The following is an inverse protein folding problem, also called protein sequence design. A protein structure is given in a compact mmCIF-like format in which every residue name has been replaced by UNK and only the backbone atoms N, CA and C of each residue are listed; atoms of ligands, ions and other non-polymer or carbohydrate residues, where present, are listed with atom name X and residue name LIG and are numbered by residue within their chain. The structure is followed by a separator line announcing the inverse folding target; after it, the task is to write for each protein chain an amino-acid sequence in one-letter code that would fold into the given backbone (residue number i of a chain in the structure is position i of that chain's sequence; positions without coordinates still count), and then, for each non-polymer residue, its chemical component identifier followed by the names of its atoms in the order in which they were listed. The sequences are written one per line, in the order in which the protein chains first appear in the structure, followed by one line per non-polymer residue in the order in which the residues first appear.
data_IF_973724861623
#
_entry.id   IF_973724861623
#
_cell.length_a   1.000
_cell.length_b   1.000
_cell.length_c   1.000
_cell.angle_alpha   90.00
_cell.angle_beta   90.00
_cell.angle_gamma   90.00
#
_symmetry.space_group_name_H-M   'P 1'
#
loop_
_entity.id
_entity.type
_entity.pdbx_description
1 polymer ?
#
# COMPACT_ATOMS: atom_id res chain seq x y z
N UNK A 1 33.79 -28.40 6.78
CA UNK A 1 32.08 -27.73 7.32
C UNK A 1 31.94 -26.62 7.16
N UNK A 2 30.33 -25.99 6.14
CA UNK A 2 29.75 -25.22 6.56
C UNK A 2 29.57 -24.64 7.62
N UNK A 3 29.24 -23.81 8.11
CA UNK A 3 28.02 -22.90 9.29
C UNK A 3 26.68 -22.90 8.64
N UNK A 4 25.79 -23.22 9.44
CA UNK A 4 24.74 -22.46 9.89
C UNK A 4 23.97 -21.83 8.57
N UNK A 5 23.14 -21.77 7.47
CA UNK A 5 22.85 -21.02 6.73
C UNK A 5 23.80 -20.87 5.41
N UNK A 6 24.50 -21.57 5.32
CA UNK A 6 25.32 -21.57 4.39
C UNK A 6 24.23 -22.84 3.16
N UNK A 7 24.76 -22.32 1.83
CA UNK A 7 24.48 -23.49 0.97
C UNK A 7 25.52 -24.21 -0.08
N UNK A 8 25.90 -25.66 -0.38
CA UNK A 8 27.11 -25.68 -0.96
C UNK A 8 26.74 -25.23 -2.55
N UNK A 9 27.80 -24.52 -2.94
CA UNK A 9 27.72 -24.28 -4.49
C UNK A 9 28.87 -23.97 -5.39
N UNK A 10 28.69 -24.69 -6.82
CA UNK A 10 29.50 -25.19 -7.52
C UNK A 10 30.24 -23.50 -8.00
N UNK A 11 31.71 -23.51 -7.66
CA UNK A 11 32.52 -22.38 -7.67
C UNK A 11 33.15 -22.25 -9.13
N UNK A 12 32.85 -23.28 -10.14
CA UNK A 12 32.98 -23.32 -11.44
C UNK A 12 33.96 -24.84 -11.89
N UNK A 13 34.25 -24.82 -13.52
CA UNK A 13 34.72 -25.93 -13.65
C UNK A 13 36.16 -25.80 -13.27
N UNK A 14 36.72 -27.12 -12.41
CA UNK A 14 38.12 -27.36 -11.99
C UNK A 14 38.26 -26.70 -10.93
N UNK A 15 36.97 -26.33 -9.96
CA UNK A 15 37.34 -25.95 -8.40
C UNK A 15 36.18 -26.79 -7.79
N UNK A 16 37.02 -26.86 -6.49
CA UNK A 16 35.94 -27.54 -5.51
C UNK A 16 34.84 -26.29 -5.31
N UNK A 17 33.68 -27.35 -5.05
CA UNK A 17 32.64 -26.91 -4.14
C UNK A 17 32.91 -25.84 -3.20
N UNK A 18 32.53 -24.78 -2.64
CA UNK A 18 32.51 -24.04 -1.38
C UNK A 18 31.03 -23.71 -0.75
N UNK A 19 30.95 -23.63 0.28
CA UNK A 19 30.62 -23.07 1.12
C UNK A 19 29.89 -21.68 0.93
N UNK A 20 28.65 -21.33 0.69
CA UNK A 20 28.29 -19.88 0.56
C UNK A 20 27.42 -19.50 1.52
N UNK A 21 27.15 -18.02 1.59
CA UNK A 21 26.00 -17.12 2.26
C UNK A 21 25.07 -17.48 1.00
N UNK A 22 24.18 -17.92 1.23
CA UNK A 22 22.55 -17.59 0.34
C UNK A 22 22.69 -15.49 0.48
N UNK A 23 22.59 -15.33 -0.99
CA UNK A 23 22.16 -14.10 -0.96
C UNK A 23 21.04 -13.37 -0.41
N UNK A 24 21.12 -12.47 0.43
CA UNK A 24 20.20 -12.01 1.09
C UNK A 24 19.43 -10.86 0.78
N UNK A 25 19.20 -10.49 -0.85
CA UNK A 25 18.69 -9.82 -1.79
C UNK A 25 17.09 -10.63 -1.85
N UNK A 26 16.18 -9.65 -2.29
CA UNK A 26 15.45 -9.81 -2.89
C UNK A 26 13.97 -10.20 -2.53
N UNK A 27 14.38 -11.33 -0.82
CA UNK A 27 12.94 -12.21 -0.33
C UNK A 27 11.52 -11.23 0.46
N UNK A 28 10.89 -11.84 0.02
CA UNK A 28 9.98 -11.43 0.75
C UNK A 28 9.95 -12.31 2.55
N UNK A 29 10.14 -11.35 3.35
CA UNK A 29 10.03 -11.81 4.69
C UNK A 29 9.32 -11.88 5.48
N UNK A 30 8.09 -10.97 5.46
CA UNK A 30 6.52 -11.30 5.85
C UNK A 30 5.77 -10.94 4.99
N UNK A 31 4.86 -10.59 5.16
CA UNK A 31 3.12 -9.85 4.57
C UNK A 31 2.39 -9.81 5.48
N UNK A 32 1.32 -8.67 5.19
CA UNK A 32 0.50 -8.35 6.16
C UNK A 32 -0.36 -7.78 5.45
N UNK A 33 -1.85 -8.37 5.77
CA UNK A 33 -2.97 -7.97 4.95
C UNK A 33 -4.22 -7.36 5.84
N UNK A 34 -4.69 -6.02 5.44
CA UNK A 34 -5.81 -5.90 5.99
C UNK A 34 -7.21 -5.61 5.12
N UNK A 35 -8.18 -5.82 5.46
CA UNK A 35 -9.39 -5.59 4.40
C UNK A 35 -10.16 -4.67 5.83
N UNK A 36 -10.72 -3.59 5.33
CA UNK A 36 -11.89 -2.60 5.64
C UNK A 36 -13.24 -2.78 4.73
N UNK A 37 -14.41 -3.43 5.42
CA UNK A 37 -15.41 -3.09 4.68
C UNK A 37 -16.49 -1.86 5.23
N UNK A 38 -16.17 -1.02 6.57
CA UNK A 38 -16.71 -0.23 6.74
C UNK A 38 -17.37 1.08 5.72
N UNK A 39 -18.40 1.62 5.70
CA UNK A 39 -18.49 2.59 4.50
C UNK A 39 -18.09 4.21 5.54
N UNK A 40 -17.30 4.84 4.86
CA UNK A 40 -17.01 6.16 5.36
C UNK A 40 -17.38 7.23 4.21
N UNK A 41 -17.77 8.46 4.81
CA UNK A 41 -18.41 9.52 3.98
C UNK A 41 -18.05 10.83 4.22
N UNK A 42 -17.40 11.58 2.91
CA UNK A 42 -16.91 12.66 3.08
C UNK A 42 -17.52 13.54 2.46
N UNK A 43 -17.75 14.72 2.24
CA UNK A 43 -17.90 16.17 1.64
C UNK A 43 -17.23 17.06 1.35
N UNK A 44 -16.07 17.03 2.29
CA UNK A 44 -14.50 17.55 2.46
C UNK A 44 -13.48 17.96 1.54
N UNK A 45 -13.12 18.51 1.19
CA UNK A 45 -12.14 18.66 0.49
C UNK A 45 -10.29 18.26 1.18
N UNK A 46 -10.96 18.43 2.51
CA UNK A 46 -9.69 17.59 3.37
C UNK A 46 -9.78 16.05 3.40
N UNK A 47 -8.76 15.83 4.13
CA UNK A 47 -8.34 14.53 3.84
C UNK A 47 -9.13 13.69 5.43
N UNK A 48 -9.76 12.49 5.76
CA UNK A 48 -10.25 11.72 6.30
C UNK A 48 -9.44 10.24 6.04
N UNK A 49 -9.46 9.45 6.93
CA UNK A 49 -8.99 8.37 6.80
C UNK A 49 -10.34 7.38 6.31
N UNK A 50 -9.65 6.56 5.72
CA UNK A 50 -10.54 5.10 5.13
C UNK A 50 -10.97 4.42 6.14
N UNK A 51 -10.41 4.02 7.30
CA UNK A 51 -10.40 3.04 8.24
C UNK A 51 -9.20 2.33 7.62
N UNK A 52 -8.94 1.97 6.43
CA UNK A 52 -7.68 0.72 5.97
C UNK A 52 -6.53 1.22 6.64
N UNK A 53 -5.98 0.21 6.87
CA UNK A 53 -4.83 0.34 7.76
C UNK A 53 -4.31 -0.54 8.53
N UNK A 54 -2.99 -0.82 8.40
CA UNK A 54 -1.89 -2.20 8.71
C UNK A 54 -0.60 -1.30 9.35
N UNK A 55 -0.55 -2.73 10.69
CA UNK A 55 1.07 -2.34 11.14
C UNK A 55 2.00 -3.41 10.68
N UNK A 56 3.26 -3.29 10.48
CA UNK A 56 4.13 -3.64 9.76
C UNK A 56 5.54 -3.59 10.57
N UNK A 57 5.82 -4.56 11.06
CA UNK A 57 7.33 -4.19 11.76
C UNK A 57 8.75 -4.63 11.22
N UNK A 58 9.27 -3.65 10.14
CA UNK A 58 10.76 -4.17 9.52
C UNK A 58 11.75 -5.34 10.10
N UNK A 59 12.62 -5.86 9.89
CA UNK A 59 13.36 -6.91 10.54
C UNK A 59 14.79 -6.51 10.50
N UNK A 60 15.24 -5.36 9.18
CA UNK A 60 16.27 -4.54 9.19
C UNK A 60 15.89 -3.43 8.52
N UNK A 61 16.95 -2.28 8.76
CA UNK A 61 16.50 -1.02 8.25
C UNK A 61 17.00 -0.29 6.82
N UNK A 62 18.01 -1.57 6.09
CA UNK A 62 17.45 -1.85 4.66
C UNK A 62 16.70 -2.71 4.11
N UNK A 63 15.36 -3.22 4.82
CA UNK A 63 14.48 -3.43 4.39
C UNK A 63 13.15 -2.24 3.53
N UNK A 64 12.63 -2.89 2.44
CA UNK A 64 11.45 -2.22 2.16
C UNK A 64 10.21 -2.62 2.27
N UNK A 65 9.29 -1.58 2.10
CA UNK A 65 7.61 -2.32 2.33
C UNK A 65 7.42 -1.88 1.16
N UNK A 66 6.77 -2.95 0.19
CA UNK A 66 5.74 -2.95 -0.88
C UNK A 66 4.57 -3.18 -0.80
N UNK A 67 4.24 -2.01 -0.80
CA UNK A 67 2.55 -1.06 -0.48
C UNK A 67 1.50 -1.88 -1.78
N UNK A 68 0.83 -2.11 -1.40
CA UNK A 68 -0.66 -2.86 -2.13
C UNK A 68 -1.62 -2.20 -1.64
N UNK A 69 -2.61 -1.11 -2.53
CA UNK A 69 -3.79 -0.69 -1.61
C UNK A 69 -4.63 -1.21 -3.25
N UNK A 70 -5.81 -1.53 -2.84
CA UNK A 70 -7.36 -1.16 -3.29
C UNK A 70 -8.20 -0.41 -2.57
N UNK A 71 -8.92 0.55 -3.02
CA UNK A 71 -10.08 0.90 -2.37
C UNK A 71 -11.01 0.99 -2.76
N UNK A 72 -12.03 0.88 -2.66
CA UNK A 72 -13.65 0.68 -3.09
C UNK A 72 -13.90 2.18 -3.01
N UNK A 73 -14.61 3.31 -4.03
CA UNK A 73 -14.61 4.38 -4.26
C UNK A 73 -16.17 4.46 -5.08
N UNK A 74 -16.88 5.58 -3.97
CA UNK A 74 -17.96 5.79 -4.81
C UNK A 74 -18.19 7.34 -4.60
N UNK A 75 -18.64 8.25 -6.24
CA UNK A 75 -19.45 9.26 -6.14
C UNK A 75 -20.53 9.13 -6.21
N UNK A 76 -21.51 10.18 -5.34
CA UNK A 76 -22.97 10.41 -5.38
C UNK A 76 -23.43 11.28 -6.44
N UNK A 77 -22.54 12.08 -7.14
CA UNK A 77 -23.42 13.08 -8.01
C UNK A 77 -21.81 13.26 -8.83
N UNK A 78 -22.77 14.14 -10.05
CA UNK A 78 -21.87 14.95 -11.09
C UNK A 78 -20.58 16.08 -10.36
N UNK A 79 -20.08 16.12 -11.10
CA UNK A 79 -18.75 17.14 -10.60
C UNK A 79 -18.04 16.79 -9.01
N UNK A 80 -18.08 15.57 -8.44
CA UNK A 80 -17.62 15.17 -7.24
C UNK A 80 -16.38 13.92 -7.90
N UNK A 81 -15.22 13.80 -6.87
CA UNK A 81 -14.38 13.14 -7.29
C UNK A 81 -13.46 12.72 -6.11
N UNK A 82 -13.44 11.14 -6.01
CA UNK A 82 -12.49 10.64 -5.12
C UNK A 82 -11.53 10.84 -5.08
N UNK A 83 -10.44 11.97 -3.92
CA UNK A 83 -8.34 11.32 -4.01
C UNK A 83 -8.43 10.56 -2.57
N UNK A 84 -7.42 9.96 -3.20
CA UNK A 84 -6.95 8.74 -2.10
C UNK A 84 -5.36 8.85 -1.81
N UNK A 85 -5.36 9.38 -0.48
CA UNK A 85 -3.50 8.78 0.11
C UNK A 85 -3.21 8.07 0.26
N UNK A 86 -1.65 7.57 0.46
CA UNK A 86 -1.21 6.39 1.22
C UNK A 86 -0.39 7.45 2.45
N UNK A 87 -0.52 6.81 3.32
CA UNK A 87 0.20 7.40 4.65
C UNK A 87 1.08 6.28 5.45
N UNK A 88 2.31 6.51 5.64
CA UNK A 88 3.12 5.60 6.67
C UNK A 88 3.49 6.52 8.08
N UNK A 89 2.67 6.48 9.15
CA UNK A 89 2.39 7.31 10.47
C UNK A 89 1.78 8.45 10.00
N UNK A 90 2.22 9.67 10.26
CA UNK A 90 2.28 11.07 9.53
C UNK A 90 3.30 11.46 8.50
N UNK A 91 3.37 10.44 8.01
CA UNK A 91 4.33 10.91 6.49
C UNK A 91 3.68 10.55 5.17
N UNK A 92 3.68 11.14 4.11
CA UNK A 92 2.36 11.17 2.91
C UNK A 92 3.59 9.98 2.28
N UNK A 93 3.70 9.00 1.91
CA UNK A 93 4.12 7.74 0.86
C UNK A 93 3.52 7.81 -1.00
N UNK A 94 4.21 8.05 -1.89
CA UNK A 94 3.77 7.55 -2.86
C UNK A 94 3.57 9.63 -3.79
N UNK A 95 3.96 10.21 -3.22
CA UNK A 95 3.54 11.49 -3.68
C UNK A 95 2.16 11.76 -4.63
N UNK A 96 2.80 12.88 -5.84
CA UNK A 96 1.65 13.31 -6.54
C UNK A 96 1.03 12.21 -7.23
N UNK A 97 1.17 10.91 -7.36
CA UNK A 97 0.51 9.85 -8.58
C UNK A 97 -0.49 9.60 -7.84
N UNK A 98 -0.57 9.46 -6.12
CA UNK A 98 -1.56 8.75 -5.82
C UNK A 98 -2.98 10.02 -5.27
N UNK A 99 -2.89 11.02 -5.65
CA UNK A 99 -3.89 12.16 -5.53
C UNK A 99 -4.50 12.42 -6.73
N UNK A 100 -4.88 11.43 -7.00
CA UNK A 100 -5.70 11.49 -8.39
C UNK A 100 -7.03 11.03 -8.55
N UNK A 101 -8.19 12.03 -8.82
CA UNK A 101 -9.81 11.94 -9.10
C UNK A 101 -9.82 10.52 -10.10
N UNK A 102 -10.94 10.22 -9.73
CA UNK A 102 -11.48 8.99 -9.94
C UNK A 102 -12.55 9.21 -10.17
N UNK A 103 -12.45 9.60 -12.10
CA UNK A 103 -13.22 9.92 -13.09
C UNK A 103 -14.30 10.66 -12.57
N UNK A 104 -14.58 12.10 -13.00
CA UNK A 104 -15.09 13.14 -13.65
C UNK A 104 -15.64 13.00 -15.14
N UNK A 105 -16.91 12.36 -14.74
CA UNK A 105 -17.51 12.06 -16.21
C UNK A 105 -18.44 12.99 -15.61
N UNK A 106 -19.20 13.65 -16.54
CA UNK A 106 -20.31 14.59 -16.89
C UNK A 106 -21.64 14.07 -16.37
N UNK A 107 -21.40 12.30 -15.99
CA UNK A 107 -22.67 11.72 -15.69
C UNK A 107 -23.23 12.29 -14.62
N UNK A 108 -24.91 12.91 -14.65
CA UNK A 108 -25.19 12.64 -13.57
C UNK A 108 -25.53 12.30 -12.32
N UNK A 109 -24.46 10.75 -12.81
CA UNK A 109 -25.18 9.68 -11.58
C UNK A 109 -24.39 9.28 -11.06
N UNK A 110 -24.77 8.82 -10.12
CA UNK A 110 -23.87 7.39 -9.01
C UNK A 110 -22.85 6.45 -9.70
N UNK A 111 -21.56 6.98 -9.29
CA UNK A 111 -20.46 6.22 -9.64
C UNK A 111 -19.66 5.56 -9.05
N UNK A 112 -19.27 4.07 -9.12
CA UNK A 112 -18.51 3.42 -8.18
C UNK A 112 -17.36 3.01 -8.85
N UNK A 113 -16.25 2.90 -8.41
CA UNK A 113 -15.07 2.77 -9.24
C UNK A 113 -13.61 1.86 -8.38
N UNK A 114 -12.73 0.97 -8.51
CA UNK A 114 -11.63 0.97 -7.34
C UNK A 114 -10.46 1.37 -7.64
N UNK A 115 -9.74 2.13 -6.93
CA UNK A 115 -8.62 2.82 -6.86
C UNK A 115 -7.39 1.75 -6.41
N UNK A 116 -6.85 1.64 -7.46
CA UNK A 116 -5.32 0.80 -6.74
C UNK A 116 -4.15 1.23 -7.53
N UNK A 117 -3.21 1.03 -5.81
CA UNK A 117 -1.36 1.45 -6.12
C UNK A 117 -0.68 0.78 -5.67
N UNK A 118 0.53 1.29 -5.74
CA UNK A 118 2.05 0.17 -5.51
C UNK A 118 2.39 1.28 -5.48
N UNK A 119 2.88 0.96 -3.76
CA UNK A 119 4.64 1.95 -3.89
C UNK A 119 5.68 0.97 -2.94
N UNK A 120 7.03 1.45 -3.68
CA UNK A 120 7.98 0.55 -2.73
C UNK A 120 8.32 1.81 -1.82
N UNK A 121 8.18 1.83 -0.59
CA UNK A 121 8.92 2.70 0.53
C UNK A 121 10.28 2.46 1.00
N UNK A 122 10.55 2.90 1.80
CA UNK A 122 11.88 2.75 2.12
C UNK A 122 11.89 3.41 3.79
N UNK A 123 11.37 2.49 4.39
CA UNK A 123 11.26 3.09 5.79
C UNK A 123 12.43 3.50 6.78
N UNK A 124 13.44 2.93 7.00
CA UNK A 124 14.60 3.40 7.27
C UNK A 124 14.59 2.85 8.59
N UNK A 125 14.13 1.91 9.08
CA UNK A 125 13.28 1.74 10.69
C UNK A 125 12.98 0.08 10.88
N UNK A 126 13.93 -0.22 12.07
CA UNK A 126 13.09 -1.54 12.45
C UNK A 126 11.84 -1.23 13.63
N UNK A 127 11.26 -0.07 14.07
CA UNK A 127 10.10 -0.03 14.76
C UNK A 127 8.73 0.03 14.03
N UNK A 128 8.02 -0.49 14.41
CA UNK A 128 6.60 -1.00 14.25
C UNK A 128 6.25 0.07 13.54
N UNK A 129 6.11 0.10 12.34
CA UNK A 129 5.12 1.49 11.12
C UNK A 129 3.90 0.78 10.73
N UNK A 130 3.03 1.79 10.92
CA UNK A 130 1.51 2.20 10.46
C UNK A 130 1.34 2.70 9.00
N UNK A 131 0.63 1.84 8.09
CA UNK A 131 0.24 2.33 6.81
C UNK A 131 -0.82 2.50 6.86
N UNK A 132 -1.73 3.15 6.42
CA UNK A 132 -3.10 3.81 6.10
C UNK A 132 -3.43 4.88 4.62
N UNK A 133 -4.55 4.62 4.53
CA UNK A 133 -5.39 5.30 3.41
C UNK A 133 -6.03 6.11 3.75
N UNK A 134 -5.94 8.05 3.18
CA UNK A 134 -6.99 8.86 3.16
C UNK A 134 -7.37 9.15 1.94
N UNK A 135 -8.75 9.57 2.17
CA UNK A 135 -9.96 9.92 0.86
C UNK A 135 -9.96 11.35 0.73
N UNK A 136 -9.97 11.80 0.57
CA UNK A 136 -11.08 13.25 0.49
C UNK A 136 -12.00 13.30 -0.88
N UNK A 137 -13.23 14.06 -1.13
CA UNK A 137 -13.46 14.92 -2.22
C UNK A 137 -12.49 16.04 -2.75
N UNK A 138 -12.30 15.71 -4.03
CA UNK A 138 -10.93 16.32 -4.46
C UNK A 138 -12.03 17.37 -5.26
N UNK A 139 -13.04 17.76 -5.51
CA UNK A 139 -13.97 18.55 -6.43
C UNK A 139 -14.76 19.46 -5.17
N UNK A 140 -14.70 19.34 -4.50
CA UNK A 140 -15.30 20.11 -3.05
C UNK A 140 -17.11 20.12 -3.10
N UNK A 141 -17.35 19.72 -4.11
CA UNK A 141 -18.86 19.45 -4.22
C UNK A 141 -19.59 17.96 -3.95
N UNK A 142 -20.58 18.01 -3.49
CA UNK A 142 -21.49 16.87 -3.53
C UNK A 142 -20.76 15.67 -2.48
N UNK A 143 -21.02 14.81 -2.30
CA UNK A 143 -20.81 13.55 -1.43
C UNK A 143 -20.04 12.34 -2.45
N UNK A 144 -19.01 11.94 -1.31
CA UNK A 144 -18.07 10.81 -1.83
C UNK A 144 -18.06 9.55 -0.73
N UNK A 145 -17.81 8.22 -1.06
CA UNK A 145 -17.57 7.53 0.19
C UNK A 145 -16.36 6.06 -0.31
N UNK A 146 -16.59 5.45 0.75
CA UNK A 146 -15.33 4.54 0.74
C UNK A 146 -16.28 3.33 1.01
N UNK A 147 -15.96 2.08 0.52
CA UNK A 147 -16.81 0.93 1.04
C UNK A 147 -18.31 1.22 1.05
N UNK A 148 -19.07 1.29 -0.36
CA UNK A 148 -20.39 1.51 -0.53
C UNK A 148 -20.82 0.56 -0.64
N UNK A 149 -22.27 0.23 -0.25
CA UNK A 149 -22.55 -1.07 0.07
C UNK A 149 -21.96 -2.22 0.44
N UNK A 150 -22.07 -3.01 -0.69
CA UNK A 150 -21.19 -4.07 0.36
C UNK A 150 -19.58 -3.82 -0.46
N UNK A 151 -18.91 -2.98 -0.59
CA UNK A 151 -17.74 -2.65 -1.46
C UNK A 151 -16.70 -2.82 -0.07
N UNK A 152 -15.15 -3.76 -0.43
CA UNK A 152 -14.37 -3.45 0.66
C UNK A 152 -13.50 -2.92 -0.23
N UNK A 153 -12.04 -2.43 1.16
CA UNK A 153 -10.81 -2.16 0.73
C UNK A 153 -9.94 -3.03 1.49
N UNK A 154 -8.64 -3.34 0.54
CA UNK A 154 -7.79 -3.84 1.12
C UNK A 154 -6.22 -3.04 0.86
N UNK A 155 -5.66 -3.46 1.55
CA UNK A 155 -3.57 -3.18 1.95
C UNK A 155 -2.95 -4.17 2.19
N UNK A 156 -2.38 -4.46 1.37
CA UNK A 156 -1.03 -5.37 1.35
C UNK A 156 0.12 -4.85 1.34
N UNK A 157 0.81 -5.39 2.86
CA UNK A 157 2.29 -5.23 3.01
C UNK A 157 3.20 -6.03 3.05
N UNK A 158 4.25 -6.02 1.73
CA UNK A 158 5.07 -6.43 1.78
C UNK A 158 6.58 -6.28 2.36
N UNK A 159 7.09 -7.41 3.03
CA UNK A 159 8.83 -6.46 3.51
C UNK A 159 9.49 -7.27 2.61
N UNK A 160 10.26 -6.72 1.83
CA UNK A 160 11.75 -7.16 0.58
C UNK A 160 12.82 -6.75 1.58
N UNK A 161 13.30 -8.15 1.94
CA UNK A 161 14.71 -7.82 2.27
C UNK A 161 15.75 -7.60 1.15
N UNK A 162 16.40 -6.86 1.77
CA UNK A 162 17.81 -5.90 0.83
C UNK A 162 18.82 -7.41 0.51
#
# INVERSE_FOLDING_TARGET
TGSDGQVLTSTGAGSPPAFEAIPAGGKVLQVVNAVNATEVTSNSASYADTGLTANITPSATSSKILVIASNDCTKLSADTSVAIRCYRGSTEIGGTIIGRKIADTDDTGKSQSVFSFTILDSPSSTSALTFKTQFANAAGSGTVRINAGSGSSTLCLMEIGA
#
